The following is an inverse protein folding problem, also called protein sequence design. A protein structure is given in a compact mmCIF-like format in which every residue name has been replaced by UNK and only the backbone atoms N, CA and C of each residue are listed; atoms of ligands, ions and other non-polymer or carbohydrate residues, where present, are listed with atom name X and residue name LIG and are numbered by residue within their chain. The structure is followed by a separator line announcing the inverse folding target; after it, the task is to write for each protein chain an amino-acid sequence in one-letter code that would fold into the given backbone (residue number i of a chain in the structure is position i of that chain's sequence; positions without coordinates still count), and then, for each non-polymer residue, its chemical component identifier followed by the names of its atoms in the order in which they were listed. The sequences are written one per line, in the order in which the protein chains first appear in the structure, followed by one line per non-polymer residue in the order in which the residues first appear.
data_IF_996087093068
#
_entry.id   IF_996087093068
#
_cell.length_a   1.000
_cell.length_b   1.000
_cell.length_c   1.000
_cell.angle_alpha   90.00
_cell.angle_beta   90.00
_cell.angle_gamma   90.00
#
_symmetry.space_group_name_H-M   'P 1'
#
loop_
_entity.id
_entity.type
_entity.pdbx_description
1 polymer ?
#
# COMPACT_ATOMS: atom_id res chain seq x y z
N UNK A 1 -11.92 13.03 9.43
CA UNK A 1 -11.37 12.98 8.36
C UNK A 1 -11.88 13.77 7.10
N UNK A 2 -11.21 14.19 6.07
CA UNK A 2 -11.70 14.65 4.76
C UNK A 2 -12.23 13.24 4.16
N UNK A 3 -13.19 13.39 3.50
CA UNK A 3 -14.25 12.25 2.76
C UNK A 3 -13.53 11.78 1.49
N UNK A 4 -12.81 12.87 1.16
CA UNK A 4 -12.16 12.22 -0.37
C UNK A 4 -10.91 11.02 0.36
N UNK A 5 -10.34 11.48 1.70
CA UNK A 5 -9.17 10.61 1.67
C UNK A 5 -9.85 9.17 2.56
N UNK A 6 -11.03 8.98 3.09
CA UNK A 6 -11.92 8.32 3.21
C UNK A 6 -12.25 6.88 2.08
N UNK A 7 -12.40 7.97 0.82
CA UNK A 7 -13.15 6.95 -0.24
C UNK A 7 -11.86 7.04 -0.97
N UNK A 8 -10.60 6.90 -0.93
CA UNK A 8 -9.09 6.34 -1.49
C UNK A 8 -8.79 5.53 -0.68
N UNK A 9 -8.96 5.51 0.66
CA UNK A 9 -9.10 4.54 1.70
C UNK A 9 -9.54 3.29 1.57
N UNK A 10 -11.01 3.49 0.90
CA UNK A 10 -12.03 2.15 0.61
C UNK A 10 -11.41 1.73 -0.91
N UNK A 11 -10.96 2.57 -1.39
CA UNK A 11 -10.74 1.93 -2.75
C UNK A 11 -9.73 1.65 -2.72
N UNK A 12 -8.31 1.85 -2.29
CA UNK A 12 -7.36 1.15 -2.21
C UNK A 12 -7.24 -0.41 -1.26
N UNK A 13 -8.58 -0.78 -0.04
CA UNK A 13 -8.36 -1.86 0.85
C UNK A 13 -8.83 -2.57 -0.30
N UNK A 14 -10.70 -2.13 -1.47
CA UNK A 14 -11.28 -2.93 -2.03
C UNK A 14 -9.94 -4.04 -3.12
N UNK A 15 -9.37 -3.23 -3.69
CA UNK A 15 -8.77 -3.60 -4.57
C UNK A 15 -7.54 -4.20 -3.99
N UNK A 16 -6.67 -4.45 -2.93
CA UNK A 16 -6.06 -5.30 -2.25
C UNK A 16 -6.25 -6.58 -1.93
N UNK A 17 -7.91 -6.45 -1.40
CA UNK A 17 -8.85 -7.81 -1.49
C UNK A 17 -9.02 -8.47 -2.51
N UNK A 18 -9.45 -7.75 -3.20
CA UNK A 18 -9.99 -8.35 -4.82
C UNK A 18 -8.35 -9.26 -5.48
N UNK A 19 -7.04 -8.68 -5.25
CA UNK A 19 -6.01 -8.58 -5.95
C UNK A 19 -5.86 -10.24 -5.15
N UNK A 20 -5.88 -10.63 -3.76
CA UNK A 20 -5.55 -11.13 -2.80
C UNK A 20 -6.80 -12.62 -3.32
N UNK A 21 -7.74 -12.54 -2.94
CA UNK A 21 -8.95 -13.03 -3.26
C UNK A 21 -8.52 -13.34 -5.02
N UNK A 22 -8.33 -13.21 -6.20
CA UNK A 22 -7.89 -13.98 -7.33
C UNK A 22 -6.51 -14.88 -7.19
N UNK A 23 -5.45 -14.54 -6.26
CA UNK A 23 -4.78 -15.12 -6.13
C UNK A 23 -4.98 -16.30 -5.22
N UNK A 24 -5.84 -16.20 -4.13
CA UNK A 24 -5.94 -17.59 -3.33
C UNK A 24 -7.27 -18.70 -4.45
N UNK A 25 -7.45 -18.17 -4.98
CA UNK A 25 -8.93 -18.41 -5.72
C UNK A 25 -8.17 -19.16 -7.14
N UNK A 26 -7.17 -18.90 -7.68
CA UNK A 26 -6.33 -19.03 -8.55
C UNK A 26 -5.21 -21.11 -8.16
N UNK A 27 -4.98 -20.26 -7.00
CA UNK A 27 -3.85 -21.26 -6.51
C UNK A 27 -4.91 -22.32 -5.60
N UNK A 28 -6.17 -22.44 -5.19
CA UNK A 28 -7.06 -23.53 -4.69
C UNK A 28 -7.21 -23.87 -6.14
N UNK A 29 -7.68 -23.57 -6.90
CA UNK A 29 -8.34 -24.22 -8.31
C UNK A 29 -7.33 -25.18 -9.40
N UNK A 30 -5.66 -24.79 -9.07
CA UNK A 30 -4.76 -25.27 -9.41
C UNK A 30 -4.60 -26.55 -8.84
N UNK A 31 -4.78 -26.26 -7.68
CA UNK A 31 -4.38 -27.38 -6.45
C UNK A 31 -3.14 -27.28 -5.88
N UNK A 32 -2.30 -25.79 -5.72
CA UNK A 32 -1.29 -25.38 -5.44
C UNK A 32 -1.50 -24.54 -3.96
N UNK A 33 -2.96 -24.46 -3.50
CA UNK A 33 -3.27 -24.36 -2.43
C UNK A 33 -4.25 -25.22 -1.68
N UNK A 34 -4.02 -25.62 -0.28
CA UNK A 34 -5.75 -26.19 0.34
C UNK A 34 -6.53 -25.06 0.86
N UNK A 35 -8.00 -25.40 0.91
CA UNK A 35 -9.03 -24.71 1.05
C UNK A 35 -8.50 -24.07 2.76
N UNK A 36 -7.70 -25.08 3.52
CA UNK A 36 -7.52 -24.29 5.09
C UNK A 36 -6.45 -23.30 4.77
N UNK A 37 -5.79 -23.22 4.35
CA UNK A 37 -4.72 -22.66 3.81
C UNK A 37 -5.00 -21.35 3.53
N UNK A 38 -6.20 -21.55 2.30
CA UNK A 38 -7.14 -20.25 2.36
C UNK A 38 -7.76 -19.31 3.09
N UNK A 39 -8.16 -20.41 3.55
CA UNK A 39 -8.94 -19.70 5.13
C UNK A 39 -8.59 -18.89 5.93
N UNK A 40 -7.06 -19.51 6.22
CA UNK A 40 -6.14 -19.05 6.92
C UNK A 40 -5.80 -17.46 6.33
N UNK A 41 -5.29 -17.37 5.21
CA UNK A 41 -4.89 -16.15 4.34
C UNK A 41 -6.35 -15.09 4.62
N UNK A 42 -7.38 -15.53 4.45
CA UNK A 42 -8.89 -14.46 4.22
C UNK A 42 -8.76 -14.48 5.62
N UNK A 43 -8.53 -14.90 6.72
CA UNK A 43 -8.88 -14.72 8.11
C UNK A 43 -7.78 -13.20 8.35
N UNK A 44 -6.57 -13.47 8.73
CA UNK A 44 -5.70 -12.45 8.22
C UNK A 44 -6.07 -11.50 7.88
N UNK A 45 -5.86 -11.32 6.74
CA UNK A 45 -6.44 -10.20 5.53
C UNK A 45 -7.75 -9.18 6.28
N UNK A 46 -8.67 -10.10 6.53
CA UNK A 46 -9.90 -9.46 7.44
C UNK A 46 -9.51 -9.10 8.55
N UNK A 47 -8.32 -9.54 9.17
CA UNK A 47 -7.89 -8.90 10.76
C UNK A 47 -7.36 -7.71 10.42
N UNK A 48 -6.27 -7.44 9.47
CA UNK A 48 -5.33 -6.61 8.99
C UNK A 48 -6.14 -5.49 8.32
N UNK A 49 -6.62 -5.57 7.26
CA UNK A 49 -7.59 -4.10 6.53
C UNK A 49 -9.22 -4.49 6.88
N UNK A 50 -9.08 -3.97 8.18
CA UNK A 50 -10.89 -3.96 8.89
C UNK A 50 -11.35 -2.43 7.90
N UNK A 51 -12.72 -2.89 8.02
CA UNK A 51 -13.69 -2.00 7.55
C UNK A 51 -13.30 -0.42 8.09
N UNK A 52 -12.99 0.22 7.36
CA UNK A 52 -13.06 2.16 8.00
C UNK A 52 -11.23 2.17 8.44
N UNK A 53 -10.52 1.56 7.95
CA UNK A 53 -8.85 1.38 7.92
C UNK A 53 -8.88 2.55 7.22
N UNK A 54 -7.84 4.15 7.98
CA UNK A 54 -7.82 5.02 6.86
C UNK A 54 -6.35 4.43 6.09
N UNK A 55 -6.37 5.24 5.27
CA UNK A 55 -5.39 5.49 4.24
C UNK A 55 -3.55 5.32 4.90
N UNK A 56 -3.34 5.79 5.66
CA UNK A 56 -2.29 5.74 6.13
C UNK A 56 -1.77 4.56 7.22
N UNK A 57 -2.98 4.08 7.79
CA UNK A 57 -2.40 3.16 8.23
C UNK A 57 -2.80 1.82 7.79
N UNK A 58 -3.56 1.66 6.82
CA UNK A 58 -3.56 1.05 5.41
C UNK A 58 -1.90 0.95 4.24
N UNK A 59 -1.42 1.90 3.78
CA UNK A 59 -0.25 1.83 3.69
C UNK A 59 0.82 1.31 4.64
N UNK A 60 1.01 1.92 6.06
CA UNK A 60 1.51 1.13 6.93
C UNK A 60 1.10 -0.65 7.16
N UNK A 61 0.13 -0.99 6.95
CA UNK A 61 -0.30 -2.78 7.27
C UNK A 61 0.25 -3.36 5.88
N UNK A 62 0.42 -3.04 4.59
CA UNK A 62 0.28 -4.09 3.11
C UNK A 62 1.65 -4.52 3.29
N UNK A 63 2.62 -3.25 3.87
CA UNK A 63 3.77 -4.43 3.30
C UNK A 63 4.47 -5.36 3.97
N UNK A 64 2.94 -5.68 5.76
CA UNK A 64 3.50 -6.51 6.67
C UNK A 64 2.47 -7.60 6.52
N UNK A 65 1.87 -7.88 5.51
CA UNK A 65 0.63 -8.66 5.02
C UNK A 65 2.01 -10.16 4.51
N UNK A 66 2.97 -10.08 4.17
CA UNK A 66 3.56 -11.10 3.28
C UNK A 66 4.29 -11.79 4.45
N UNK A 67 4.94 -10.59 5.48
CA UNK A 67 5.19 -11.45 6.84
C UNK A 67 4.82 -12.62 7.07
N UNK A 68 3.58 -12.84 6.80
CA UNK A 68 2.61 -14.10 7.23
C UNK A 68 3.02 -15.22 6.19
N UNK A 69 2.36 -14.93 5.13
CA UNK A 69 2.41 -15.89 4.37
C UNK A 69 3.18 -14.92 2.21
N UNK A 70 4.17 -15.68 1.98
CA UNK A 70 4.58 -15.28 1.08
C UNK A 70 3.85 -14.94 -0.46
N UNK A 71 2.84 -16.33 -0.43
CA UNK A 71 1.32 -15.75 -1.08
C UNK A 71 0.75 -14.47 -1.65
N UNK A 72 1.18 -14.00 -0.43
CA UNK A 72 0.38 -12.51 -0.34
C UNK A 72 1.65 -11.28 -0.78
N UNK A 73 3.04 -11.72 -1.60
CA UNK A 73 3.81 -10.66 -1.51
C UNK A 73 3.23 -10.22 -3.46
N UNK A 74 2.83 -11.43 -3.99
CA UNK A 74 2.14 -11.39 -5.50
C UNK A 74 1.16 -10.30 -5.47
N UNK A 75 0.44 -10.53 -4.30
CA UNK A 75 -0.44 -9.40 -4.70
C UNK A 75 -0.58 -7.79 -4.39
N UNK A 76 0.05 -8.15 -3.48
CA UNK A 76 0.81 -6.83 -2.57
C UNK A 76 1.67 -5.44 -3.41
N UNK A 77 2.93 -6.27 -3.48
CA UNK A 77 3.76 -5.67 -4.07
C UNK A 77 3.68 -5.08 -5.65
N UNK A 78 2.52 -5.42 -6.37
CA UNK A 78 2.28 -4.22 -7.84
C UNK A 78 1.77 -3.06 -6.98
N UNK A 79 0.99 -3.55 -6.52
CA UNK A 79 -0.02 -1.89 -5.54
C UNK A 79 1.13 -1.11 -4.96
N UNK A 80 1.82 -2.22 -4.30
CA UNK A 80 2.91 -0.88 -3.60
C UNK A 80 3.98 -0.21 -4.62
N UNK A 81 4.58 -0.96 -5.53
CA UNK A 81 4.93 -0.28 -6.63
C UNK A 81 4.31 1.03 -7.18
N UNK A 82 3.15 0.77 -7.30
CA UNK A 82 2.30 1.74 -7.85
C UNK A 82 1.93 3.09 -7.04
N UNK A 83 1.72 2.83 -5.71
CA UNK A 83 1.64 3.89 -4.55
C UNK A 83 3.00 4.46 -4.17
N UNK A 84 4.34 3.74 -4.45
CA UNK A 84 5.64 4.20 -4.25
C UNK A 84 5.66 5.38 -5.49
N UNK A 85 5.63 4.73 -6.47
CA UNK A 85 5.86 5.95 -7.98
C UNK A 85 4.63 7.00 -7.79
N UNK A 86 3.44 7.05 -7.29
CA UNK A 86 2.41 7.80 -7.06
C UNK A 86 2.88 9.11 -6.31
N UNK A 87 3.42 8.97 -5.34
CA UNK A 87 3.74 9.50 -4.15
C UNK A 87 5.20 9.91 -4.73
N UNK A 88 6.40 9.56 -5.16
CA UNK A 88 7.89 10.34 -5.62
C UNK A 88 7.23 10.93 -6.68
N UNK A 89 6.17 10.60 -7.75
CA UNK A 89 6.01 12.05 -8.70
C UNK A 89 5.32 13.13 -7.79
N UNK A 90 4.60 12.76 -6.84
CA UNK A 90 3.92 14.32 -5.95
C UNK A 90 5.03 14.64 -5.56
N UNK A 91 6.10 14.19 -4.57
CA UNK A 91 7.30 14.81 -4.34
C UNK A 91 8.09 15.67 -4.73
N UNK A 92 8.80 14.82 -6.63
CA UNK A 92 9.34 15.70 -7.60
C UNK A 92 8.58 16.55 -8.32
N UNK A 93 7.09 16.89 -8.63
CA UNK A 93 6.39 17.69 -8.58
C UNK A 93 6.85 19.24 -7.71
N UNK A 94 6.38 18.74 -5.96
CA UNK A 94 6.36 19.56 -5.39
C UNK A 94 7.73 20.16 -5.43
N UNK A 95 8.90 20.01 -5.12
CA UNK A 95 10.23 19.75 -5.48
C UNK A 95 10.16 20.73 -6.55
N UNK A 96 10.31 20.68 -7.60
CA UNK A 96 9.69 21.73 -9.09
C UNK A 96 9.29 22.84 -8.55
N UNK A 97 8.06 22.76 -8.00
CA UNK A 97 7.61 23.94 -7.79
C UNK A 97 7.96 24.61 -6.89
N UNK A 98 8.52 24.29 -5.73
CA UNK A 98 9.45 24.86 -4.32
C UNK A 98 10.42 25.43 -5.11
N UNK A 99 11.50 24.88 -6.21
CA UNK A 99 12.51 25.71 -6.95
C UNK A 99 12.23 26.27 -7.78
N UNK A 100 11.12 26.63 -8.46
CA UNK A 100 11.03 27.82 -9.21
C UNK A 100 10.28 28.92 -8.29
N UNK A 101 9.66 28.36 -7.12
CA UNK A 101 9.42 29.51 -6.33
C UNK A 101 10.29 30.05 -5.54
N UNK A 102 11.90 29.67 -6.03
CA UNK A 102 13.02 30.09 -4.77
C UNK A 102 12.91 29.80 -3.27
N UNK A 103 12.19 29.18 -2.38
CA UNK A 103 11.76 28.87 -1.59
C UNK A 103 12.84 28.03 -1.02
N UNK A 104 13.74 27.75 -0.84
CA UNK A 104 14.80 26.96 -0.06
C UNK A 104 14.70 26.52 0.69
N UNK A 105 13.87 26.76 1.97
CA UNK A 105 13.60 26.21 3.15
C UNK A 105 12.78 24.99 3.39
N UNK A 106 11.62 25.74 2.25
CA UNK A 106 10.77 24.58 2.09
C UNK A 106 11.20 23.12 1.28
N UNK A 107 11.88 23.70 0.46
CA UNK A 107 12.70 22.68 -0.10
C UNK A 107 13.51 21.38 0.67
N UNK A 108 14.39 21.98 0.91
CA UNK A 108 14.78 21.04 2.20
C UNK A 108 14.41 20.38 3.53
N UNK A 109 12.72 21.15 4.11
CA UNK A 109 12.30 20.75 4.37
C UNK A 109 11.42 19.31 3.42
N UNK A 110 11.28 18.91 2.55
CA UNK A 110 10.16 18.60 1.74
C UNK A 110 11.32 17.40 1.29
N UNK A 111 12.30 18.01 0.64
CA UNK A 111 13.96 16.58 0.16
C UNK A 111 13.77 15.61 2.27
N UNK A 112 14.13 16.09 2.77
CA UNK A 112 14.57 15.48 4.24
C UNK A 112 13.52 14.88 4.42
N UNK A 113 11.93 14.86 4.30
CA UNK A 113 11.08 14.12 4.19
C UNK A 113 10.64 13.02 3.63
N UNK A 114 11.55 13.33 2.31
CA UNK A 114 11.20 11.95 1.15
C UNK A 114 12.45 11.13 1.59
N UNK A 115 13.38 11.60 2.10
CA UNK A 115 14.52 10.67 2.02
C UNK A 115 14.29 9.90 3.39
N UNK A 116 13.57 10.50 4.35
CA UNK A 116 13.08 9.54 5.92
C UNK A 116 12.12 8.81 5.54
N UNK A 117 10.90 9.12 4.64
CA UNK A 117 10.09 8.05 4.05
C UNK A 117 10.84 6.84 3.20
N UNK A 118 11.87 6.90 2.56
CA UNK A 118 12.53 6.39 1.32
C UNK A 118 13.19 5.43 2.32
N UNK A 119 13.91 5.59 3.68
CA UNK A 119 14.88 4.62 4.81
C UNK A 119 13.45 3.95 5.23
N UNK A 120 12.06 3.89 4.96
CA UNK A 120 11.31 2.82 6.23
C UNK A 120 10.45 2.14 5.11
N UNK A 121 10.41 2.20 4.03
CA UNK A 121 10.02 1.82 2.90
C UNK A 121 10.98 0.39 2.69
N UNK A 122 12.31 0.85 2.75
CA UNK A 122 13.71 0.10 2.41
C UNK A 122 13.81 -1.18 3.38
#
# INVERSE_FOLDING_TARGET
MDEAQQNKAEELRSRVQQSIVSIITARVKDGSMSEARARQIAELVLEKLPEGINYQQLIEVLPTLDDHFEELSTAVMPIMIEYERKLQAAVDKKIGELLSQGNLDALLDVTNKALEMQKRLS
#
